data_IF_084526902311
#
_entry.id   IF_084526902311
#
_cell.length_a   1.000
_cell.length_b   1.000
_cell.length_c   1.000
_cell.angle_alpha   90.00
_cell.angle_beta   90.00
_cell.angle_gamma   90.00
#
_symmetry.space_group_name_H-M   'P 1'
#
loop_
_entity.id
_entity.type
_entity.pdbx_description
1 polymer ?
#
# COMPACT_ATOMS: atom_id res chain seq x y z
N UNK A 1 -2.91 3.36 -11.59
CA UNK A 1 -4.07 3.12 -11.36
C UNK A 1 -4.16 2.61 -9.76
N UNK A 2 -4.10 1.17 -9.85
CA UNK A 2 -4.12 0.30 -8.70
C UNK A 2 -2.95 0.82 -7.85
N UNK A 3 -1.97 1.54 -8.14
CA UNK A 3 -1.04 1.84 -6.53
C UNK A 3 -1.03 3.24 -6.04
N UNK A 4 -1.60 4.07 -7.03
CA UNK A 4 -2.28 5.58 -6.29
C UNK A 4 -3.50 5.02 -5.76
N UNK A 5 -4.22 4.04 -6.00
CA UNK A 5 -5.78 4.02 -5.28
C UNK A 5 -5.35 3.68 -3.96
N UNK A 6 -4.45 3.03 -3.36
CA UNK A 6 -3.82 2.54 -2.23
C UNK A 6 -2.87 3.14 -1.66
N UNK A 7 -2.16 4.15 -2.42
CA UNK A 7 -1.68 5.21 -1.78
C UNK A 7 -2.99 6.12 -1.59
N UNK A 8 -3.43 6.36 -1.60
CA UNK A 8 -4.81 7.19 -1.57
C UNK A 8 -5.40 7.07 -0.22
N UNK A 9 -5.38 5.29 -0.27
CA UNK A 9 -6.65 4.86 0.83
C UNK A 9 -5.20 4.94 2.63
N UNK A 10 -3.95 4.70 2.15
CA UNK A 10 -3.14 4.59 3.10
C UNK A 10 -3.18 5.79 3.66
N UNK A 11 -2.72 6.97 2.92
CA UNK A 11 -3.60 8.94 3.70
C UNK A 11 -4.25 8.86 4.09
N UNK A 12 -5.45 8.63 3.66
CA UNK A 12 -6.74 8.55 4.27
C UNK A 12 -6.86 7.89 5.41
N UNK A 13 -6.60 6.86 5.70
CA UNK A 13 -6.45 5.91 6.93
C UNK A 13 -5.34 6.81 7.85
N UNK A 14 -4.19 7.11 7.13
CA UNK A 14 -3.38 7.98 8.45
C UNK A 14 -3.93 9.09 8.81
N UNK A 15 -4.62 10.12 7.94
CA UNK A 15 -5.56 11.23 8.22
C UNK A 15 -6.23 10.75 9.43
N UNK A 16 -7.47 9.91 9.09
CA UNK A 16 -8.33 9.05 10.27
C UNK A 16 -7.60 9.46 11.83
N UNK A 17 -6.12 8.22 11.45
CA UNK A 17 -5.66 7.68 12.56
C UNK A 17 -5.15 8.77 13.38
N UNK A 18 -4.50 9.62 13.04
CA UNK A 18 -3.79 10.97 13.82
C UNK A 18 -5.27 11.50 14.24
N UNK A 19 -6.24 11.96 13.45
CA UNK A 19 -7.52 12.38 14.20
C UNK A 19 -8.25 11.86 15.43
N UNK A 20 -7.64 10.31 15.59
CA UNK A 20 -8.05 9.63 16.53
C UNK A 20 -7.30 9.40 17.75
N UNK A 21 -5.77 9.69 17.30
CA UNK A 21 -5.13 9.93 18.35
C UNK A 21 -5.06 11.60 19.65
N UNK A 22 -5.26 12.54 18.05
CA UNK A 22 -5.84 14.07 18.94
C UNK A 22 -6.94 13.17 19.90
N UNK A 23 -8.20 13.24 19.91
CA UNK A 23 -9.18 12.80 20.28
C UNK A 23 -9.23 11.78 21.87
N UNK A 24 -8.25 11.04 21.43
CA UNK A 24 -7.52 9.85 22.73
C UNK A 24 -6.78 10.75 24.08
N UNK A 25 -5.70 12.01 23.15
CA UNK A 25 -5.02 12.37 23.90
C UNK A 25 -5.65 13.45 24.53
N UNK A 26 -6.63 13.87 23.77
CA UNK A 26 -7.74 15.41 24.93
C UNK A 26 -8.73 14.54 25.64
N UNK A 27 -9.02 13.84 25.77
CA UNK A 27 -9.97 12.49 26.40
C UNK A 27 -9.01 12.03 27.46
N UNK A 28 -7.87 11.46 27.53
CA UNK A 28 -6.59 11.45 28.92
C UNK A 28 -7.12 12.60 29.98
N UNK A 29 -7.57 13.38 29.63
CA UNK A 29 -7.37 14.41 31.30
C UNK A 29 -8.80 14.17 32.20
N UNK A 30 -9.74 13.03 31.48
CA UNK A 30 -10.64 13.06 32.25
C UNK A 30 -10.78 11.73 32.96
N UNK A 31 -9.56 10.48 33.21
CA UNK A 31 -9.63 9.54 32.58
C UNK A 31 -9.34 9.23 34.73
N UNK A 32 -10.64 8.42 35.09
CA UNK A 32 -9.80 7.95 36.37
C UNK A 32 -8.74 7.29 36.91
N UNK A 33 -7.79 7.37 37.69
CA UNK A 33 -6.37 7.08 37.77
C UNK A 33 -7.03 4.84 37.59
N UNK A 34 -7.45 4.28 37.67
CA UNK A 34 -7.47 3.40 37.91
C UNK A 34 -7.63 2.85 36.27
N UNK A 35 -7.80 3.90 35.66
CA UNK A 35 -8.22 3.15 34.02
C UNK A 35 -7.43 3.62 32.99
N UNK A 36 -6.36 4.51 34.04
CA UNK A 36 -5.36 4.93 33.17
C UNK A 36 -4.29 3.74 32.52
N UNK A 37 -3.70 2.81 33.04
CA UNK A 37 -2.71 2.24 32.54
C UNK A 37 -3.88 1.19 31.30
N UNK A 38 -4.72 0.77 31.66
CA UNK A 38 -5.66 0.53 30.85
C UNK A 38 -5.77 1.14 29.29
N UNK A 39 -6.24 2.26 29.35
CA UNK A 39 -6.21 3.70 28.54
C UNK A 39 -4.57 3.21 27.58
N UNK A 40 -3.49 3.87 28.33
CA UNK A 40 -2.35 3.62 28.09
C UNK A 40 -1.73 2.61 26.87
N UNK A 41 -1.95 1.07 27.45
CA UNK A 41 -2.38 0.05 26.64
C UNK A 41 -2.79 0.07 25.65
N UNK A 42 -4.17 0.41 25.54
CA UNK A 42 -4.84 0.80 24.49
C UNK A 42 -4.48 1.58 23.13
N UNK A 43 -3.89 2.61 23.75
CA UNK A 43 -3.38 3.47 22.66
C UNK A 43 -1.90 3.21 22.15
N UNK A 44 -1.34 2.78 22.98
CA UNK A 44 0.07 1.63 22.52
C UNK A 44 -0.18 0.89 21.37
N UNK A 45 -1.10 -0.54 21.70
CA UNK A 45 -1.23 -0.81 20.74
C UNK A 45 -2.35 -0.67 19.62
N UNK A 46 -2.89 0.55 19.36
CA UNK A 46 -3.66 1.06 18.42
C UNK A 46 -2.43 2.09 17.44
N UNK A 47 -1.55 2.86 17.66
CA UNK A 47 -0.42 2.87 17.40
C UNK A 47 0.27 2.70 16.89
N UNK A 48 0.69 1.35 17.35
CA UNK A 48 1.60 -0.08 16.57
C UNK A 48 0.52 -0.46 15.53
N UNK A 49 -0.68 -1.02 15.65
CA UNK A 49 -1.41 -1.56 14.61
C UNK A 49 -1.85 -0.74 13.28
N UNK A 50 -1.65 0.88 14.10
CA UNK A 50 -1.82 2.04 12.51
C UNK A 50 -0.80 1.93 11.85
N UNK A 51 0.31 1.86 12.39
CA UNK A 51 1.61 2.02 11.97
C UNK A 51 1.90 0.88 10.98
N UNK A 52 1.96 -0.46 11.60
CA UNK A 52 1.62 -1.91 10.48
C UNK A 52 0.49 -1.60 9.41
N UNK A 53 -0.44 -0.95 9.59
CA UNK A 53 -1.34 -0.56 8.75
C UNK A 53 -0.95 -0.54 7.09
N UNK A 54 -0.44 1.35 7.90
CA UNK A 54 0.32 1.81 6.44
C UNK A 54 1.39 1.56 6.26
N UNK A 55 2.21 0.87 7.17
CA UNK A 55 3.63 0.18 6.02
C UNK A 55 3.13 -1.01 5.18
N UNK A 56 2.06 -1.82 5.91
CA UNK A 56 1.13 -2.83 4.79
C UNK A 56 0.57 -2.08 3.19
N UNK A 57 0.48 -0.53 3.36
CA UNK A 57 -0.72 -0.68 2.33
C UNK A 57 0.82 0.12 1.19
N UNK A 58 1.68 0.85 2.11
CA UNK A 58 2.81 1.55 1.10
C UNK A 58 3.80 0.05 0.43
N UNK A 59 3.77 -0.99 1.02
CA UNK A 59 4.06 -2.01 0.78
C UNK A 59 3.48 -2.98 -0.82
N UNK A 60 2.15 -2.63 -0.24
CA UNK A 60 1.52 -3.37 -1.49
C UNK A 60 1.35 -2.36 -2.52
N UNK A 61 1.15 -0.91 -1.99
CA UNK A 61 1.50 -0.05 -3.62
C UNK A 61 2.55 -0.26 -4.30
N UNK A 62 3.87 -0.23 -3.61
CA UNK A 62 5.38 -0.72 -4.31
C UNK A 62 5.06 -1.80 -4.85
N UNK A 63 4.65 -3.26 -4.23
CA UNK A 63 4.44 -4.13 -5.20
C UNK A 63 3.64 -3.79 -7.02
N UNK A 64 2.62 -3.63 -6.56
CA UNK A 64 1.93 -3.17 -7.98
C UNK A 64 2.56 -2.37 -8.73
N UNK A 65 3.45 -1.03 -8.29
CA UNK A 65 3.75 -0.80 -9.24
C UNK A 65 5.71 -1.77 -9.73
N UNK A 66 5.80 -2.79 -9.47
CA UNK A 66 6.98 -3.37 -9.44
C UNK A 66 6.80 -4.49 -10.70
N UNK A 67 4.87 -5.13 -10.20
CA UNK A 67 4.38 -5.77 -10.76
C UNK A 67 3.68 -5.19 -12.33
N UNK A 68 3.44 -3.82 -12.37
CA UNK A 68 3.14 -3.09 -13.47
C UNK A 68 4.35 -3.37 -14.48
N UNK A 69 5.80 -2.56 -13.91
CA UNK A 69 7.31 -2.93 -14.57
C UNK A 69 7.55 -3.86 -14.94
N UNK A 70 7.28 -5.27 -14.61
CA UNK A 70 7.02 -6.69 -14.90
C UNK A 70 6.37 -6.91 -15.90
N UNK A 71 5.04 -6.29 -15.98
CA UNK A 71 4.32 -6.79 -16.73
C UNK A 71 4.60 -5.76 -18.08
N UNK A 72 4.56 -4.77 -18.05
CA UNK A 72 5.06 -3.82 -19.85
C UNK A 72 6.52 -4.49 -20.14
N UNK A 73 7.69 -4.87 -19.41
CA UNK A 73 8.71 -5.36 -19.84
C UNK A 73 8.57 -7.02 -20.69
N UNK A 74 7.67 -7.66 -20.39
CA UNK A 74 6.69 -9.25 -20.52
C UNK A 74 6.31 -9.05 -21.55
N UNK A 75 5.59 -8.34 -21.75
CA UNK A 75 4.42 -7.79 -23.41
C UNK A 75 5.27 -7.24 -24.06
N UNK A 76 6.34 -6.54 -24.10
CA UNK A 76 7.51 -5.75 -24.92
C UNK A 76 8.21 -7.10 -25.38
N UNK A 77 9.02 -7.61 -24.43
CA UNK A 77 9.38 -8.63 -24.60
C UNK A 77 8.84 -9.43 -25.92
N UNK A 78 7.56 -10.14 -25.83
CA UNK A 78 6.74 -10.80 -26.01
C UNK A 78 6.59 -10.53 -27.86
N UNK A 79 6.00 -8.89 -27.50
CA UNK A 79 5.78 -8.24 -29.23
C UNK A 79 6.66 -8.45 -30.00
N UNK A 80 8.39 -8.25 -29.46
CA UNK A 80 9.19 -8.92 -30.08
C UNK A 80 9.62 -9.91 -30.98
N UNK A 81 9.15 -10.92 -29.94
CA UNK A 81 9.33 -12.35 -30.10
C UNK A 81 8.54 -12.99 -31.15
N UNK A 82 7.41 -12.10 -31.16
CA UNK A 82 6.57 -12.12 -32.29
C UNK A 82 6.57 -11.31 -33.61
N UNK A 83 7.28 -10.11 -33.28
CA UNK A 83 7.66 -9.96 -34.86
C UNK A 83 8.41 -10.66 -35.00
N UNK A 84 9.51 -11.10 -34.65
CA UNK A 84 10.64 -11.45 -35.24
C UNK A 84 10.23 -12.75 -35.57
N UNK A 85 9.77 -13.88 -35.18
CA UNK A 85 8.36 -14.67 -35.86
C UNK A 85 7.92 -14.69 -36.64
N UNK A 86 7.35 -13.40 -37.43
CA UNK A 86 6.51 -13.21 -38.43
C UNK A 86 7.51 -12.93 -39.25
N UNK A 87 8.72 -12.31 -39.15
CA UNK A 87 9.55 -12.30 -39.88
C UNK A 87 10.19 -13.18 -40.75
N UNK A 88 10.54 -13.87 -40.21
CA UNK A 88 11.43 -15.10 -40.18
C UNK A 88 10.12 -16.18 -40.65
N UNK A 89 8.75 -16.27 -40.65
CA UNK A 89 7.90 -17.30 -41.69
C UNK A 89 7.99 -16.46 -42.99
N UNK A 90 7.68 -14.60 -42.90
CA UNK A 90 7.79 -14.12 -44.32
C UNK A 90 9.60 -14.24 -45.59
N UNK A 91 9.94 -14.40 -44.74
CA UNK A 91 11.52 -14.88 -44.88
C UNK A 91 11.78 -16.50 -45.92
N UNK A 92 10.71 -17.27 -45.19
CA UNK A 92 10.58 -18.75 -45.26
C UNK A 92 9.49 -18.92 -46.59
N UNK A 93 9.27 -17.58 -47.41
CA UNK A 93 8.28 -17.51 -47.97
C UNK A 93 7.01 -18.36 -48.24
N UNK A 94 6.28 -18.66 -46.98
CA UNK A 94 5.22 -18.65 -46.61
C UNK A 94 4.32 -17.66 -46.89
#
# INVERSE_FOLDING_TARGET
>A
MSASTVDAHADMMRAAHVAADGKTEAAQVGVPTRSVVALTAAVTKWQADSTALFTRLSEHAGALREGAVAYDQTDEHSATAIDAAGDDIINLGL
#
